data_IF_108896907520
#
_entry.id   IF_108896907520
#
_cell.length_a   1.000
_cell.length_b   1.000
_cell.length_c   1.000
_cell.angle_alpha   90.00
_cell.angle_beta   90.00
_cell.angle_gamma   90.00
#
_symmetry.space_group_name_H-M   'P 1'
#
loop_
_entity.id
_entity.type
_entity.pdbx_description
1 polymer ?
#
# COMPACT_ATOMS: atom_id res chain seq x y z
N UNK A 1 -5.89 27.53 -20.41
CA UNK A 1 -5.22 25.90 -20.53
C UNK A 1 -6.54 24.57 -20.54
N UNK A 2 -6.85 24.37 -21.36
CA UNK A 2 -7.67 23.63 -21.67
C UNK A 2 -7.46 22.18 -21.07
N UNK A 3 -7.79 21.78 -19.97
CA UNK A 3 -7.45 20.30 -19.42
C UNK A 3 -7.46 19.29 -20.06
N UNK A 4 -6.65 18.31 -20.49
CA UNK A 4 -7.33 17.29 -21.70
C UNK A 4 -7.03 16.15 -20.85
N UNK A 5 -8.16 16.10 -20.02
CA UNK A 5 -9.06 14.45 -19.64
C UNK A 5 -9.65 13.96 -20.67
N UNK A 6 -9.11 12.64 -20.65
CA UNK A 6 -9.86 11.40 -21.48
C UNK A 6 -11.39 11.95 -21.00
N UNK A 7 -12.24 11.32 -22.09
CA UNK A 7 -13.83 10.88 -22.27
C UNK A 7 -14.32 9.98 -21.32
N UNK A 8 -13.13 9.32 -20.63
CA UNK A 8 -12.87 8.03 -19.92
C UNK A 8 -13.64 8.19 -18.56
N UNK A 9 -14.61 7.30 -18.01
CA UNK A 9 -15.19 7.57 -16.56
C UNK A 9 -14.80 6.60 -15.97
N UNK A 10 -13.81 6.53 -15.08
CA UNK A 10 -13.11 5.73 -14.22
C UNK A 10 -14.03 4.70 -13.25
N UNK A 11 -13.91 3.50 -13.59
CA UNK A 11 -14.59 2.31 -12.98
C UNK A 11 -13.63 1.52 -11.53
N UNK A 12 -14.56 1.28 -11.07
CA UNK A 12 -14.12 0.17 -9.87
C UNK A 12 -12.90 -0.37 -9.94
N UNK A 13 -13.50 -1.48 -11.40
CA UNK A 13 -12.39 -2.40 -11.27
C UNK A 13 -10.84 -1.66 -11.90
N UNK A 14 -11.02 -0.44 -12.30
CA UNK A 14 -9.55 -0.11 -12.61
C UNK A 14 -8.94 0.16 -11.89
N UNK A 15 -9.18 0.38 -10.52
CA UNK A 15 -8.42 0.22 -9.12
C UNK A 15 -8.08 -1.00 -8.07
N UNK A 16 -9.30 -1.77 -8.31
CA UNK A 16 -9.28 -3.10 -7.64
C UNK A 16 -8.06 -3.32 -7.09
N UNK A 17 -6.91 -3.93 -7.89
CA UNK A 17 -6.13 -3.95 -6.87
C UNK A 17 -5.25 -3.22 -6.36
N UNK A 18 -4.78 -1.86 -6.26
CA UNK A 18 -4.37 -0.83 -5.55
C UNK A 18 -5.65 -0.97 -4.13
N UNK A 19 -6.92 -0.78 -4.49
CA UNK A 19 -7.87 -0.89 -3.27
C UNK A 19 -7.32 -2.61 -2.73
N UNK A 20 -7.43 -3.46 -3.60
CA UNK A 20 -7.20 -4.71 -2.57
C UNK A 20 -5.81 -4.86 -1.76
N UNK A 21 -4.70 -3.87 -2.19
CA UNK A 21 -3.50 -3.87 -1.56
C UNK A 21 -4.05 -2.99 -0.14
N UNK A 22 -4.06 -2.17 -0.12
CA UNK A 22 -4.98 -0.86 0.87
C UNK A 22 -5.27 -2.13 1.82
N UNK A 23 -6.60 -3.00 1.35
CA UNK A 23 -7.27 -4.04 2.67
C UNK A 23 -6.62 -4.88 3.10
N UNK A 24 -5.39 -5.53 2.52
CA UNK A 24 -4.65 -6.40 3.14
C UNK A 24 -2.81 -6.08 3.56
N UNK A 25 -3.30 -4.81 3.88
CA UNK A 25 -2.12 -4.12 4.88
C UNK A 25 -2.73 -3.98 6.35
N UNK A 26 -3.59 -3.91 6.37
CA UNK A 26 -4.45 -4.88 7.82
C UNK A 26 -4.31 -5.84 8.42
N UNK A 27 -4.12 -6.72 7.45
CA UNK A 27 -3.70 -8.24 8.10
C UNK A 27 -2.11 -8.00 8.55
N UNK A 28 -1.35 -7.20 7.28
CA UNK A 28 0.07 -6.94 7.67
C UNK A 28 0.62 -6.47 8.96
N UNK A 29 -0.28 -5.09 9.31
CA UNK A 29 -0.58 -5.09 11.04
C UNK A 29 -0.99 -5.29 11.44
N UNK A 30 -1.67 -6.45 11.35
CA UNK A 30 -2.04 -7.82 12.76
C UNK A 30 -0.66 -8.89 13.05
N UNK A 31 0.18 -8.90 11.80
CA UNK A 31 0.89 -9.80 11.83
C UNK A 31 2.25 -8.85 12.22
N UNK A 32 2.62 -7.76 12.88
CA UNK A 32 3.75 -7.19 12.99
C UNK A 32 3.46 -6.17 13.84
N UNK A 33 2.47 -6.17 14.27
CA UNK A 33 2.30 -5.46 16.03
C UNK A 33 2.58 -5.59 17.23
N UNK A 34 2.55 -7.00 16.90
CA UNK A 34 2.79 -7.87 18.49
C UNK A 34 4.34 -8.27 18.54
N UNK A 35 5.11 -7.28 18.33
CA UNK A 35 6.74 -8.02 18.37
C UNK A 35 7.36 -8.49 19.63
N UNK A 36 6.43 -7.80 20.47
CA UNK A 36 7.19 -8.59 21.97
C UNK A 36 6.65 -9.90 21.91
N UNK A 37 5.75 -10.46 21.36
CA UNK A 37 5.34 -11.97 21.57
C UNK A 37 6.10 -12.67 20.44
N UNK A 38 7.03 -12.33 19.72
CA UNK A 38 7.54 -13.41 18.77
C UNK A 38 8.77 -14.16 19.16
N UNK A 39 8.65 -13.59 20.29
CA UNK A 39 9.95 -14.69 21.27
C UNK A 39 8.80 -15.77 21.90
N UNK A 40 7.83 -15.28 22.26
CA UNK A 40 6.83 -16.06 23.26
C UNK A 40 6.23 -17.05 22.63
N UNK A 41 6.51 -18.26 22.45
CA UNK A 41 6.22 -19.16 21.52
C UNK A 41 5.37 -19.17 20.30
N UNK A 42 5.22 -20.51 20.02
CA UNK A 42 5.48 -21.04 18.99
C UNK A 42 4.80 -20.62 17.89
N UNK A 43 3.52 -20.41 18.12
CA UNK A 43 2.32 -19.43 17.01
C UNK A 43 2.45 -18.20 16.22
N UNK A 44 3.48 -16.84 17.05
CA UNK A 44 3.76 -15.56 17.41
C UNK A 44 4.80 -15.64 16.41
N UNK A 45 5.70 -16.50 16.43
CA UNK A 45 7.11 -16.90 15.51
C UNK A 45 6.69 -16.67 14.29
N UNK A 46 5.31 -18.06 13.96
CA UNK A 46 4.35 -18.00 13.19
C UNK A 46 3.83 -17.11 12.67
N UNK A 47 3.40 -16.44 12.65
CA UNK A 47 2.61 -14.81 12.19
C UNK A 47 3.99 -14.19 11.53
N UNK A 48 5.04 -14.44 12.06
CA UNK A 48 5.92 -13.25 11.56
C UNK A 48 6.66 -13.32 10.77
N UNK A 49 7.10 -14.70 10.75
CA UNK A 49 7.72 -15.65 9.13
C UNK A 49 6.90 -15.50 8.45
N UNK A 50 5.36 -15.47 7.98
CA UNK A 50 4.09 -15.36 7.34
C UNK A 50 4.35 -13.88 6.68
N UNK A 51 4.44 -12.63 7.77
CA UNK A 51 5.13 -11.36 7.67
C UNK A 51 6.29 -11.10 6.59
N UNK A 52 7.12 -11.91 7.10
CA UNK A 52 8.60 -11.44 6.01
C UNK A 52 8.05 -12.25 4.78
N UNK A 53 7.89 -13.48 4.44
CA UNK A 53 7.24 -14.39 3.36
C UNK A 53 6.78 -13.19 2.35
N UNK A 54 5.27 -12.87 3.04
CA UNK A 54 4.71 -11.68 2.59
C UNK A 54 5.53 -10.69 1.62
N UNK A 55 6.15 -10.13 2.65
CA UNK A 55 7.01 -9.19 2.43
C UNK A 55 7.95 -9.30 1.57
N UNK A 56 9.11 -10.62 1.52
CA UNK A 56 9.76 -11.10 0.63
C UNK A 56 9.02 -11.44 -0.86
N UNK A 57 7.77 -12.11 -0.88
CA UNK A 57 7.11 -12.38 -1.68
C UNK A 57 6.97 -10.53 -2.76
N UNK A 58 6.17 -9.67 -2.04
CA UNK A 58 6.19 -8.24 -2.41
C UNK A 58 7.42 -7.95 -3.10
N UNK A 59 8.18 -8.28 -2.63
CA UNK A 59 9.67 -7.04 -3.05
C UNK A 59 10.40 -7.81 -4.27
N UNK A 60 9.79 -8.93 -4.47
CA UNK A 60 10.21 -10.03 -6.12
C UNK A 60 9.89 -8.79 -7.25
N UNK A 61 8.45 -8.12 -7.07
CA UNK A 61 7.95 -6.99 -8.14
C UNK A 61 7.45 -5.98 -7.31
N UNK A 62 8.88 -5.08 -7.04
CA UNK A 62 8.66 -3.79 -6.49
C UNK A 62 7.64 -2.48 -7.03
N UNK A 63 7.46 -2.69 -8.11
CA UNK A 63 6.92 -1.96 -9.68
C UNK A 63 5.66 -2.37 -9.82
N UNK A 64 5.19 -3.27 -9.34
CA UNK A 64 3.83 -4.04 -10.00
C UNK A 64 2.94 -2.84 -9.32
N UNK A 65 2.50 -2.37 -8.38
CA UNK A 65 1.76 -1.63 -8.09
C UNK A 65 1.66 0.12 -8.73
N UNK A 66 2.91 0.40 -8.75
CA UNK A 66 3.03 1.72 -8.95
C UNK A 66 2.58 1.72 -10.72
N UNK A 67 3.12 0.62 -11.20
CA UNK A 67 3.25 0.40 -12.78
C UNK A 67 1.26 0.57 -12.72
N UNK A 68 0.54 -0.54 -12.49
CA UNK A 68 -1.27 -0.73 -12.00
C UNK A 68 -1.33 1.10 -11.75
N UNK A 69 -0.92 1.94 -10.96
CA UNK A 69 -1.11 3.68 -10.65
C UNK A 69 -1.35 3.77 -11.81
N UNK A 70 0.29 3.87 -12.89
CA UNK A 70 0.48 4.55 -14.23
C UNK A 70 -0.50 4.22 -15.11
N UNK A 71 -0.80 2.96 -15.18
CA UNK A 71 -1.60 2.31 -16.18
C UNK A 71 -3.01 2.70 -15.93
N UNK A 72 -3.60 3.18 -14.93
CA UNK A 72 -5.32 3.89 -14.53
C UNK A 72 -4.90 5.66 -14.71
N UNK A 73 -4.01 5.85 -14.85
CA UNK A 73 -3.84 7.39 -14.94
C UNK A 73 -3.71 7.85 -16.38
N UNK A 74 -2.64 6.69 -16.89
CA UNK A 74 -2.71 6.95 -18.11
C UNK A 74 -4.30 6.79 -19.09
N UNK A 75 -4.82 5.93 -18.75
CA UNK A 75 -6.21 5.91 -19.48
C UNK A 75 -7.33 7.30 -18.72
N UNK A 76 -7.09 7.60 -17.79
CA UNK A 76 -7.69 9.24 -17.17
C UNK A 76 -6.93 10.60 -17.93
N UNK A 77 -5.77 10.68 -18.47
CA UNK A 77 -4.82 11.96 -18.77
C UNK A 77 -3.67 10.71 -19.83
N UNK A 78 -4.45 11.39 -21.08
CA UNK A 78 -3.95 10.79 -22.17
C UNK A 78 -2.64 11.20 -22.44
N UNK A 79 -1.64 12.19 -21.73
CA UNK A 79 -0.62 12.90 -21.84
C UNK A 79 0.05 13.49 -20.45
N UNK A 80 1.02 12.62 -20.31
CA UNK A 80 1.46 12.96 -18.88
C UNK A 80 1.74 11.93 -17.74
N UNK A 81 1.54 10.59 -17.66
CA UNK A 81 0.85 9.76 -16.95
C UNK A 81 2.57 9.61 -15.86
N UNK A 82 3.49 9.69 -16.54
CA UNK A 82 5.02 9.39 -15.45
C UNK A 82 5.11 10.35 -14.25
N UNK A 83 4.78 11.74 -14.37
CA UNK A 83 4.50 13.02 -13.38
C UNK A 83 3.56 13.07 -12.92
N UNK A 84 2.57 12.63 -13.17
CA UNK A 84 1.41 12.77 -12.06
C UNK A 84 1.56 12.38 -10.70
N UNK A 85 1.29 13.24 -9.65
CA UNK A 85 1.40 13.38 -8.54
C UNK A 85 0.73 12.24 -7.90
N UNK A 86 -0.31 11.80 -8.34
CA UNK A 86 -0.95 10.80 -8.00
C UNK A 86 -0.31 9.18 -7.83
N UNK A 87 0.42 8.97 -8.97
CA UNK A 87 1.30 7.69 -8.95
C UNK A 87 2.56 7.75 -7.96
N UNK A 88 2.95 9.09 -7.55
CA UNK A 88 3.78 9.43 -6.46
C UNK A 88 3.13 8.43 -5.01
N UNK A 89 2.25 9.07 -4.86
CA UNK A 89 1.63 8.47 -3.61
C UNK A 89 1.14 6.74 -3.51
N UNK A 90 1.65 5.76 -4.79
CA UNK A 90 1.26 4.67 -4.88
C UNK A 90 2.95 4.13 -4.76
N UNK A 91 4.09 4.79 -5.35
CA UNK A 91 5.09 4.90 -5.12
C UNK A 91 5.75 4.80 -3.84
N UNK A 92 5.35 5.79 -3.19
CA UNK A 92 5.92 5.88 -1.76
C UNK A 92 5.49 5.09 -1.12
N UNK A 93 4.21 4.64 -0.96
CA UNK A 93 3.26 3.48 -0.29
C UNK A 93 3.80 2.16 -0.30
N UNK A 94 4.57 2.10 -2.02
CA UNK A 94 5.38 0.52 -1.97
C UNK A 94 6.69 0.65 -1.17
N UNK A 95 6.90 1.99 -1.29
CA UNK A 95 8.23 1.69 -0.95
C UNK A 95 8.79 1.78 0.78
N UNK A 96 7.26 2.23 1.27
CA UNK A 96 7.42 2.31 2.47
C UNK A 96 7.34 0.50 3.05
N UNK A 97 6.34 -0.10 2.62
CA UNK A 97 5.81 -1.30 2.42
C UNK A 97 7.36 -2.51 2.27
N UNK A 98 7.65 -2.34 1.08
CA UNK A 98 9.06 -2.64 1.19
C UNK A 98 9.98 -2.49 1.65
N UNK A 99 10.30 -1.51 2.47
CA UNK A 99 11.59 -1.19 3.68
C UNK A 99 10.63 -1.53 4.53
N UNK A 100 9.67 -2.27 5.12
CA UNK A 100 9.23 -3.16 6.18
C UNK A 100 10.29 -4.62 6.40
N UNK A 101 10.52 -4.94 4.76
CA UNK A 101 11.23 -6.20 5.33
C UNK A 101 12.62 -6.29 6.40
N UNK A 102 13.51 -5.16 5.16
CA UNK A 102 14.71 -5.03 6.29
C UNK A 102 14.17 -4.69 7.46
N UNK A 103 13.06 -4.05 7.98
CA UNK A 103 13.05 -3.15 9.38
C UNK A 103 12.77 -4.56 10.03
N UNK A 104 12.30 -6.05 9.63
CA UNK A 104 11.67 -6.87 10.52
C UNK A 104 12.25 -7.87 10.17
N UNK A 105 13.50 -7.78 9.42
CA UNK A 105 15.10 -8.62 9.22
C UNK A 105 15.90 -8.24 10.50
N UNK A 106 15.51 -6.98 10.97
CA UNK A 106 16.56 -6.38 11.79
C UNK A 106 17.70 -5.73 11.24
N UNK A 107 17.99 -5.64 10.16
CA UNK A 107 18.88 -5.48 9.17
C UNK A 107 19.37 -3.79 9.67
N UNK A 108 18.30 -2.73 10.26
CA UNK A 108 18.23 -1.29 10.12
C UNK A 108 18.61 -1.18 11.35
N UNK A 109 20.01 -0.37 11.90
CA UNK A 109 20.37 0.11 13.02
C UNK A 109 19.03 0.88 14.17
N UNK A 110 18.83 0.16 14.94
CA UNK A 110 18.19 1.12 16.25
C UNK A 110 16.80 0.70 16.21
N UNK A 111 16.59 -0.91 15.53
CA UNK A 111 15.14 -1.49 15.05
C UNK A 111 15.40 -2.59 15.46
N UNK A 112 14.90 -3.29 16.33
CA UNK A 112 14.80 -4.72 16.77
C UNK A 112 13.55 -5.28 17.50
N UNK A 113 13.04 -6.45 17.31
CA UNK A 113 12.11 -7.16 18.77
C UNK A 113 10.97 -5.62 17.95
N UNK A 114 10.41 -5.45 19.40
CA UNK A 114 9.26 -4.56 19.47
C UNK A 114 9.05 -3.26 18.85
N UNK A 115 10.53 -2.57 18.68
CA UNK A 115 10.98 -1.68 18.23
C UNK A 115 10.79 -1.50 16.40
N UNK A 116 10.72 -2.61 15.58
CA UNK A 116 10.78 -3.14 14.64
C UNK A 116 9.44 -3.11 14.19
N UNK A 117 8.87 -4.06 15.07
CA UNK A 117 7.45 -4.08 14.42
C UNK A 117 6.12 -2.75 14.63
N UNK A 118 6.90 -1.62 15.65
CA UNK A 118 6.38 -0.55 16.06
C UNK A 118 6.40 0.22 14.65
N UNK A 119 7.60 0.55 14.26
CA UNK A 119 7.80 1.06 12.58
C UNK A 119 7.01 0.64 12.02
N UNK A 120 7.59 -0.80 11.38
CA UNK A 120 6.62 -1.32 10.46
C UNK A 120 5.37 -0.57 10.85
N UNK A 121 4.72 -0.94 11.83
CA UNK A 121 2.75 -0.73 11.65
C UNK A 121 2.85 0.64 11.36
N UNK A 122 3.93 1.76 12.28
CA UNK A 122 3.56 3.13 11.16
C UNK A 122 3.64 3.33 10.11
N UNK A 123 4.99 2.31 9.33
CA UNK A 123 5.10 2.84 7.43
C UNK A 123 4.15 2.34 7.08
N UNK A 124 3.46 1.01 7.46
CA UNK A 124 2.17 0.23 6.92
C UNK A 124 0.96 1.65 6.82
N UNK A 125 0.74 1.45 8.18
CA UNK A 125 -0.40 3.05 8.24
C UNK A 125 0.01 3.99 7.49
N UNK A 126 1.23 4.41 7.14
CA UNK A 126 1.18 5.69 6.15
C UNK A 126 1.15 5.32 4.86
N UNK A 127 1.57 3.83 4.45
CA UNK A 127 1.02 3.83 3.01
C UNK A 127 -0.09 3.52 3.04
N UNK A 128 -1.38 3.31 4.01
CA UNK A 128 -2.59 2.91 3.87
C UNK A 128 -3.27 4.36 3.77
N UNK A 129 -2.87 5.52 4.31
CA UNK A 129 -3.23 6.71 3.98
C UNK A 129 -2.82 7.62 2.60
N UNK A 130 -1.32 7.26 2.16
CA UNK A 130 -1.33 7.38 0.45
C UNK A 130 -1.73 6.32 -0.45
N UNK A 131 -2.34 5.30 -0.30
CA UNK A 131 -3.48 4.43 -0.69
C UNK A 131 -4.71 5.22 -0.90
N UNK A 132 -5.10 5.44 0.05
CA UNK A 132 -6.04 6.55 0.50
C UNK A 132 -6.39 7.85 -0.66
N UNK A 133 -5.03 8.50 0.00
CA UNK A 133 -5.47 9.87 -1.08
C UNK A 133 -5.44 9.66 -2.38
N UNK A 134 -4.44 8.61 -2.87
CA UNK A 134 -4.67 8.33 -4.48
C UNK A 134 -6.14 7.83 -4.55
N UNK A 135 -6.94 7.09 -4.20
CA UNK A 135 -8.42 6.45 -3.88
C UNK A 135 -9.15 7.78 -3.68
N UNK A 136 -9.51 8.48 -3.14
CA UNK A 136 -9.88 9.66 -2.92
C UNK A 136 -9.86 10.87 -4.36
N UNK A 137 -8.54 10.65 -4.84
CA UNK A 137 -8.69 11.80 -6.53
C UNK A 137 -8.25 10.90 -7.69
N UNK A 138 -8.91 9.56 -7.36
CA UNK A 138 -9.10 9.14 -8.56
C UNK A 138 -10.32 9.26 -9.60
N UNK A 139 -11.54 9.61 -8.82
CA UNK A 139 -12.69 10.06 -9.54
C UNK A 139 -13.70 9.17 -10.26
N UNK A 140 -13.38 7.79 -9.48
CA UNK A 140 -14.60 6.77 -9.96
C UNK A 140 -15.79 7.32 -9.18
N UNK A 141 -17.15 7.12 -9.96
CA UNK A 141 -18.22 7.26 -9.37
C UNK A 141 -19.17 6.30 -9.12
N UNK A 142 -20.40 5.57 -8.78
CA UNK A 142 -21.16 5.09 -9.13
C UNK A 142 -20.77 3.61 -8.08
N UNK A 143 -21.00 2.04 -8.79
CA UNK A 143 -20.52 1.12 -8.03
C UNK A 143 -19.20 1.35 -7.64
N UNK A 144 -18.59 0.82 -6.21
CA UNK A 144 -17.43 0.52 -5.37
C UNK A 144 -17.26 1.74 -5.21
N UNK A 145 -17.98 2.85 -5.28
CA UNK A 145 -17.25 4.52 -5.00
C UNK A 145 -17.80 4.22 -3.14
N UNK A 146 -18.64 3.83 -2.64
CA UNK A 146 -18.75 3.73 -1.49
C UNK A 146 -18.06 2.52 -0.92
N UNK A 147 -17.01 1.61 -1.65
CA UNK A 147 -15.93 0.93 -0.58
C UNK A 147 -14.87 1.63 -1.02
N UNK A 148 -14.66 2.87 -1.69
CA UNK A 148 -13.41 3.78 -1.88
C UNK A 148 -13.73 4.89 -0.53
N UNK A 149 -14.94 5.53 -0.63
CA UNK A 149 -14.98 6.75 0.91
C UNK A 149 -14.93 5.55 2.09
N UNK A 150 -15.50 4.40 2.23
CA UNK A 150 -15.26 3.72 3.72
C UNK A 150 -13.31 3.61 3.88
N UNK A 151 -12.94 3.11 2.66
CA UNK A 151 -11.52 2.89 2.92
C UNK A 151 -10.81 4.44 3.31
N UNK A 152 -11.43 5.81 2.22
CA UNK A 152 -10.44 6.94 2.80
C UNK A 152 -11.29 7.62 3.91
N UNK A 153 -12.49 7.18 4.49
CA UNK A 153 -13.00 7.36 6.00
C UNK A 153 -11.67 6.64 7.11
N UNK A 154 -11.66 5.62 6.54
CA UNK A 154 -11.30 4.51 7.73
C UNK A 154 -9.15 5.19 7.78
N UNK A 155 -8.49 5.70 6.78
CA UNK A 155 -7.27 5.86 7.01
C UNK A 155 -6.99 7.25 6.42
#
# INVERSE_FOLDING_TARGET
AEGYFSDYTPQFDDLKQIYVLGMTLDRLIEKVADAEKYNEGRENRMLYDKALEGLRTWNKDPNFYSGYAKNYVFKLVKKGSADDPRVVYIKDASSLISGCQELLEERVEGFAGKAAGDEATKRIKEAQKLIGKFLAESGVEGEGADKIAAYVKAH
#
